data_IF_607450490254
#
_entry.id   IF_607450490254
#
_cell.length_a   1.000
_cell.length_b   1.000
_cell.length_c   1.000
_cell.angle_alpha   90.00
_cell.angle_beta   90.00
_cell.angle_gamma   90.00
#
_symmetry.space_group_name_H-M   'P 1'
#
loop_
_entity.id
_entity.type
_entity.pdbx_description
1 polymer ?
#
# COMPACT_ATOMS: atom_id res chain seq x y z
N UNK A 1 -44.90 2.11 -4.10
CA UNK A 1 -43.72 1.86 -5.37
C UNK A 1 -42.49 2.70 -5.82
N UNK A 2 -43.03 4.45 -6.32
CA UNK A 2 -41.75 5.39 -6.73
C UNK A 2 -41.01 5.37 -5.30
N UNK A 3 -41.65 5.32 -3.72
CA UNK A 3 -40.86 5.53 -2.34
C UNK A 3 -39.79 4.67 -2.38
N UNK A 4 -40.42 3.17 -2.52
CA UNK A 4 -39.53 2.53 -2.09
C UNK A 4 -38.17 2.27 -3.92
N UNK A 5 -38.55 2.62 -4.94
CA UNK A 5 -37.32 2.57 -5.78
C UNK A 5 -36.49 3.56 -5.33
N UNK A 6 -37.43 4.71 -4.71
CA UNK A 6 -35.97 5.60 -4.38
C UNK A 6 -35.30 5.10 -3.18
N UNK A 7 -35.89 4.41 -2.34
CA UNK A 7 -35.03 3.86 -1.22
C UNK A 7 -34.10 2.91 -1.62
N UNK A 8 -34.38 2.36 -2.62
CA UNK A 8 -33.61 1.21 -2.86
C UNK A 8 -32.26 1.64 -3.84
N UNK A 9 -32.50 2.92 -4.56
CA UNK A 9 -31.49 3.33 -4.98
C UNK A 9 -30.34 4.21 -4.54
N UNK A 10 -30.91 4.66 -3.20
CA UNK A 10 -29.97 5.50 -2.05
C UNK A 10 -29.67 4.21 -1.50
N UNK A 11 -29.61 3.27 -0.86
CA UNK A 11 -28.95 2.38 -0.06
C UNK A 11 -28.36 1.89 -1.18
N UNK A 12 -28.33 1.25 -2.44
CA UNK A 12 -27.21 1.11 -3.27
C UNK A 12 -26.27 2.02 -3.17
N UNK A 13 -26.72 3.67 -3.14
CA UNK A 13 -25.87 4.59 -3.16
C UNK A 13 -24.93 4.41 -2.50
N UNK A 14 -24.89 4.41 -1.45
CA UNK A 14 -24.76 4.56 0.23
C UNK A 14 -23.33 3.00 -0.02
N UNK A 15 -23.52 1.84 -0.30
CA UNK A 15 -23.05 0.70 -0.71
C UNK A 15 -21.92 0.96 -1.25
N UNK A 16 -21.82 1.30 -2.71
CA UNK A 16 -21.10 2.02 -3.49
C UNK A 16 -20.12 2.94 -3.01
N UNK A 17 -20.32 3.70 -2.15
CA UNK A 17 -19.73 4.92 -1.34
C UNK A 17 -18.47 4.22 -0.50
N UNK A 18 -18.92 3.23 0.26
CA UNK A 18 -17.83 2.42 0.76
C UNK A 18 -17.51 1.21 0.38
N UNK A 19 -17.14 0.87 -0.85
CA UNK A 19 -15.98 0.24 -1.01
C UNK A 19 -15.36 1.14 -1.40
N UNK A 20 -15.00 2.34 -1.44
CA UNK A 20 -13.23 2.87 -1.38
C UNK A 20 -12.78 2.97 -0.04
N UNK A 21 -13.74 2.30 0.74
CA UNK A 21 -12.98 2.48 2.32
C UNK A 21 -12.32 1.49 2.45
N UNK A 22 -12.60 -0.04 2.16
CA UNK A 22 -11.48 -0.38 1.79
C UNK A 22 -10.00 -0.11 0.96
N UNK A 23 -8.99 0.51 1.99
CA UNK A 23 -8.28 0.70 1.85
C UNK A 23 -7.18 -0.11 1.34
N UNK A 24 -6.55 -0.26 -0.06
CA UNK A 24 -5.39 -1.20 -0.24
C UNK A 24 -4.33 -0.94 0.54
N UNK A 25 -4.30 -1.74 1.75
CA UNK A 25 -2.65 -1.17 2.07
C UNK A 25 -1.90 -2.64 1.76
N UNK A 26 -0.94 -1.64 0.81
CA UNK A 26 0.18 -2.67 -0.08
C UNK A 26 1.43 -2.57 0.64
N UNK A 27 1.06 -2.51 2.27
CA UNK A 27 2.43 -2.53 2.73
C UNK A 27 2.62 -4.16 3.28
N UNK A 28 1.31 -4.34 3.29
CA UNK A 28 1.42 -6.15 3.63
C UNK A 28 1.84 -7.09 2.55
N UNK A 29 1.49 -6.11 1.30
CA UNK A 29 1.76 -7.53 -0.14
C UNK A 29 3.49 -7.69 -0.44
N UNK A 30 4.17 -6.18 0.60
CA UNK A 30 5.54 -6.41 0.28
C UNK A 30 6.65 -6.81 1.60
N UNK A 31 5.71 -6.15 2.75
CA UNK A 31 6.34 -6.70 4.24
C UNK A 31 5.57 -7.12 4.89
N UNK A 32 6.03 -7.98 5.93
CA UNK A 32 5.90 -8.87 7.08
C UNK A 32 5.78 -7.65 8.44
N UNK A 33 5.04 -7.34 8.91
CA UNK A 33 4.85 -6.23 9.74
C UNK A 33 5.40 -6.42 11.63
N UNK A 34 5.86 -7.65 11.51
CA UNK A 34 5.99 -8.49 12.58
C UNK A 34 7.35 -9.07 12.41
N UNK A 35 8.30 -8.81 11.45
CA UNK A 35 9.31 -9.21 11.16
C UNK A 35 10.20 -7.70 10.66
N UNK A 36 10.75 -6.98 11.22
CA UNK A 36 11.84 -5.32 11.52
C UNK A 36 12.98 -5.77 10.70
N UNK A 37 13.35 -5.19 10.37
CA UNK A 37 15.06 -5.26 9.63
C UNK A 37 15.57 -4.29 9.90
N UNK A 38 16.68 -4.07 10.17
CA UNK A 38 17.61 -2.58 10.48
C UNK A 38 18.49 -3.16 9.19
N UNK A 39 18.46 -2.10 8.08
CA UNK A 39 19.61 -1.80 7.04
C UNK A 39 20.37 -0.52 7.01
N UNK A 40 21.64 -0.54 7.09
CA UNK A 40 22.76 0.21 6.83
C UNK A 40 23.28 -0.11 5.80
N UNK A 41 23.51 1.05 4.83
CA UNK A 41 24.01 1.37 3.52
C UNK A 41 24.49 2.62 3.09
N UNK A 42 24.75 2.25 1.85
CA UNK A 42 24.66 3.47 0.81
C UNK A 42 23.80 3.55 -0.23
N UNK A 43 23.24 4.72 -0.26
CA UNK A 43 21.56 5.01 -1.06
C UNK A 43 22.24 5.23 -1.94
N UNK A 44 21.89 4.16 -3.21
CA UNK A 44 22.52 4.75 -4.87
C UNK A 44 21.62 4.98 -5.96
N UNK A 45 20.04 4.87 -5.63
CA UNK A 45 19.07 5.21 -6.04
C UNK A 45 17.83 5.17 -5.70
N UNK A 46 16.61 5.88 -6.57
CA UNK A 46 16.17 6.71 -6.16
C UNK A 46 14.81 6.91 -7.44
N UNK A 47 13.61 5.92 -7.29
CA UNK A 47 13.03 5.74 -8.33
C UNK A 47 11.30 6.48 -7.40
N UNK A 48 11.20 8.24 -7.95
CA UNK A 48 9.78 8.70 -7.99
C UNK A 48 8.76 7.95 -8.57
N UNK A 49 7.94 7.34 -8.33
CA UNK A 49 6.83 6.92 -9.08
C UNK A 49 5.80 6.91 -7.54
N UNK A 50 4.36 7.33 -8.27
CA UNK A 50 3.20 6.97 -7.13
C UNK A 50 2.31 5.96 -8.01
N UNK A 51 1.86 5.13 -6.66
CA UNK A 51 1.86 5.27 -5.34
C UNK A 51 2.64 4.87 -4.68
N UNK A 52 4.07 4.24 -4.91
CA UNK A 52 4.86 3.56 -4.24
C UNK A 52 5.97 3.56 -5.06
N UNK A 53 6.59 4.81 -4.27
CA UNK A 53 8.23 4.95 -4.86
C UNK A 53 9.68 3.81 -4.40
N UNK A 54 10.76 3.79 -4.77
CA UNK A 54 11.59 2.70 -4.46
C UNK A 54 12.77 3.73 -3.98
N UNK A 55 13.46 2.64 -3.03
CA UNK A 55 14.60 3.14 -1.97
C UNK A 55 16.01 2.35 -2.84
N UNK A 56 16.87 2.36 -3.37
CA UNK A 56 17.98 1.51 -3.40
C UNK A 56 19.42 1.73 -2.73
N UNK A 57 19.90 0.74 -2.19
CA UNK A 57 20.69 0.84 -1.24
C UNK A 57 21.46 -0.78 -1.08
N UNK A 58 23.28 0.07 -1.53
CA UNK A 58 24.33 -1.01 -1.12
C UNK A 58 24.33 -1.29 0.29
N UNK A 59 24.53 -2.55 0.46
CA UNK A 59 24.40 -2.90 2.02
C UNK A 59 25.59 -3.99 2.21
N UNK A 60 26.81 -3.98 2.91
CA UNK A 60 27.74 -4.44 3.13
C UNK A 60 27.52 -5.59 3.97
N UNK A 61 27.75 -6.71 3.62
CA UNK A 61 27.88 -7.92 4.27
C UNK A 61 28.93 -8.30 5.39
N UNK A 62 28.82 -9.08 6.24
CA UNK A 62 29.81 -9.57 6.44
C UNK A 62 31.19 -10.10 6.43
N UNK A 63 31.01 -10.70 5.10
CA UNK A 63 31.98 -11.26 4.04
C UNK A 63 32.76 -10.02 3.53
N UNK A 64 32.75 -8.49 3.36
CA UNK A 64 32.94 -7.58 2.53
C UNK A 64 32.24 -7.36 1.02
N UNK A 65 31.43 -8.48 0.57
CA UNK A 65 30.67 -8.39 -0.44
C UNK A 65 29.23 -7.15 -0.24
N UNK A 66 28.84 -6.85 -1.02
CA UNK A 66 27.68 -5.56 -1.43
C UNK A 66 26.50 -6.32 -2.72
#
# INVERSE_FOLDING_TARGET
>A
MKKQILGSLGAIGLLLITASALAHHSFAAEFDIEKPVELRGTLTGMDWVNPHGWLYMDVENSDGTV
#
